data_IF_312140769820
#
_entry.id   IF_312140769820
#
_cell.length_a   1.000
_cell.length_b   1.000
_cell.length_c   1.000
_cell.angle_alpha   90.00
_cell.angle_beta   90.00
_cell.angle_gamma   90.00
#
_symmetry.space_group_name_H-M   'P 1'
#
loop_
_entity.id
_entity.type
_entity.pdbx_description
1 polymer ?
#
# COMPACT_ATOMS: atom_id res chain seq x y z
N UNK A 1 35.10 -56.74 -8.39
CA UNK A 1 33.47 -56.87 -8.65
C UNK A 1 33.09 -55.79 -7.76
N UNK A 2 32.24 -54.69 -8.67
CA UNK A 2 31.55 -53.88 -7.88
C UNK A 2 30.31 -54.21 -6.54
N UNK A 3 30.00 -53.65 -5.72
CA UNK A 3 29.42 -53.72 -5.05
C UNK A 3 28.50 -52.48 -3.79
N UNK A 4 28.61 -51.17 -4.87
CA UNK A 4 27.94 -50.39 -3.45
C UNK A 4 26.64 -49.90 -3.45
N UNK A 5 25.76 -50.24 -2.44
CA UNK A 5 24.43 -49.77 -2.61
C UNK A 5 23.53 -49.62 -1.22
N UNK A 6 22.90 -49.03 -1.15
CA UNK A 6 21.48 -49.32 -0.06
C UNK A 6 21.81 -48.23 1.21
N UNK A 7 22.53 -46.80 1.48
CA UNK A 7 22.59 -46.55 2.62
C UNK A 7 22.22 -45.40 2.91
N UNK A 8 21.99 -44.53 1.46
CA UNK A 8 22.24 -43.20 1.37
C UNK A 8 19.91 -42.79 1.37
N UNK A 9 19.59 -43.43 1.15
CA UNK A 9 18.18 -43.17 0.73
C UNK A 9 16.76 -42.78 1.83
N UNK A 10 17.55 -42.59 3.17
CA UNK A 10 16.52 -42.46 4.72
C UNK A 10 16.88 -41.24 5.11
N UNK A 11 17.47 -40.42 4.84
CA UNK A 11 18.38 -39.58 5.12
C UNK A 11 17.99 -38.32 4.53
N UNK A 12 17.17 -38.24 3.20
CA UNK A 12 16.73 -37.26 2.30
C UNK A 12 15.46 -37.03 2.86
N UNK A 13 14.61 -37.72 3.91
CA UNK A 13 13.26 -37.79 3.94
C UNK A 13 12.99 -36.71 5.09
N UNK A 14 13.93 -36.76 5.97
CA UNK A 14 14.05 -36.42 7.38
C UNK A 14 14.32 -34.82 6.96
N UNK A 15 15.37 -34.27 6.30
CA UNK A 15 15.57 -32.73 5.76
C UNK A 15 14.53 -32.04 4.91
N UNK A 16 13.55 -32.90 3.89
CA UNK A 16 12.67 -32.20 3.23
C UNK A 16 11.61 -31.42 4.41
N UNK A 17 10.93 -32.58 5.27
CA UNK A 17 9.88 -31.70 6.48
C UNK A 17 11.06 -30.48 7.22
N UNK A 18 11.86 -30.63 7.38
CA UNK A 18 12.55 -29.52 8.17
C UNK A 18 12.48 -28.22 7.81
N UNK A 19 12.33 -27.94 5.92
CA UNK A 19 12.38 -27.14 5.33
C UNK A 19 11.13 -26.32 4.83
N UNK A 20 9.71 -27.56 5.22
CA UNK A 20 8.60 -26.97 5.00
C UNK A 20 8.20 -26.10 6.26
N UNK A 21 8.71 -26.18 7.43
CA UNK A 21 8.48 -25.15 8.96
C UNK A 21 9.20 -23.29 8.55
N UNK A 22 10.02 -23.49 7.20
CA UNK A 22 10.35 -22.11 6.95
C UNK A 22 8.82 -21.08 6.71
N UNK A 23 8.66 -20.65 7.12
CA UNK A 23 7.10 -20.22 7.43
C UNK A 23 7.18 -19.44 5.72
N UNK A 24 6.64 -19.55 4.36
CA UNK A 24 7.01 -19.55 2.71
C UNK A 24 6.10 -18.00 3.43
N UNK A 25 6.95 -16.62 3.68
CA UNK A 25 6.41 -15.58 3.46
C UNK A 25 5.93 -14.82 2.05
N UNK A 26 4.81 -15.47 1.88
CA UNK A 26 3.85 -15.42 0.23
C UNK A 26 3.49 -13.89 0.12
N UNK A 27 4.87 -12.97 -0.60
CA UNK A 27 4.05 -11.68 -0.62
C UNK A 27 3.12 -12.01 -2.09
N UNK A 28 2.13 -11.06 -1.62
CA UNK A 28 0.38 -11.25 -2.09
C UNK A 28 0.14 -9.45 -2.54
N UNK A 29 0.20 -9.11 -3.37
CA UNK A 29 -0.33 -7.09 -3.99
C UNK A 29 -1.39 -6.76 -3.02
N UNK A 30 -1.09 -6.47 -2.63
CA UNK A 30 -1.79 -5.65 -1.32
C UNK A 30 -3.48 -4.85 -2.24
N UNK A 31 -4.47 -5.12 -1.90
CA UNK A 31 -5.48 -4.64 -2.54
C UNK A 31 -5.50 -3.17 -2.03
N UNK A 32 -6.25 -2.28 -3.68
CA UNK A 32 -6.27 -1.04 -3.30
C UNK A 32 -6.17 -0.04 -4.47
N UNK A 33 -5.74 1.24 -4.65
CA UNK A 33 -5.84 2.18 -5.83
C UNK A 33 -4.71 2.44 -5.38
N UNK A 34 -3.53 2.92 -5.60
CA UNK A 34 -1.71 3.41 -6.00
C UNK A 34 -1.74 4.01 -6.79
N UNK A 35 -1.18 5.66 -6.20
CA UNK A 35 -0.75 6.45 -7.03
C UNK A 35 0.37 6.81 -6.65
N UNK A 36 1.69 6.86 -7.68
CA UNK A 36 3.01 6.92 -7.50
C UNK A 36 3.51 8.39 -8.42
N UNK A 37 3.53 9.57 -7.69
CA UNK A 37 3.43 11.18 -8.56
C UNK A 37 5.10 11.41 -8.22
N UNK A 38 5.62 11.68 -9.51
CA UNK A 38 6.54 11.48 -9.72
C UNK A 38 7.13 13.78 -9.55
N UNK A 39 7.14 13.84 -9.04
CA UNK A 39 7.19 15.43 -8.84
C UNK A 39 8.72 15.96 -9.59
N UNK A 40 8.58 17.33 -10.32
CA UNK A 40 9.76 17.57 -11.50
C UNK A 40 10.86 18.50 -10.05
N UNK A 41 10.18 18.56 -8.78
CA UNK A 41 11.22 19.39 -7.77
C UNK A 41 10.64 18.58 -6.44
N UNK A 42 11.74 18.59 -5.30
CA UNK A 42 11.44 18.25 -4.11
C UNK A 42 10.17 19.19 -3.53
N UNK A 43 9.29 17.94 -3.09
CA UNK A 43 7.88 18.59 -2.30
C UNK A 43 8.24 19.38 -1.15
N UNK A 44 7.88 21.25 -1.04
CA UNK A 44 8.24 21.63 0.01
C UNK A 44 7.10 21.06 1.29
N UNK A 45 7.26 21.13 2.23
CA UNK A 45 7.49 21.03 3.75
C UNK A 45 5.98 20.60 4.24
N UNK A 46 4.49 21.70 3.61
CA UNK A 46 3.41 22.02 3.71
C UNK A 46 2.86 21.11 2.40
N UNK A 47 3.20 20.48 1.38
CA UNK A 47 2.76 20.02 0.35
C UNK A 47 1.74 19.07 0.69
N UNK A 48 2.59 18.10 1.36
CA UNK A 48 1.48 17.16 1.73
C UNK A 48 -0.13 16.92 2.65
N UNK A 49 0.27 18.29 3.42
CA UNK A 49 -0.93 18.38 4.15
C UNK A 49 -1.71 19.69 3.57
N UNK A 50 -1.58 20.53 2.68
CA UNK A 50 -2.86 21.04 1.21
C UNK A 50 -3.07 19.96 0.52
N UNK A 51 -2.51 19.57 0.27
CA UNK A 51 -3.16 18.24 -0.87
C UNK A 51 -4.29 16.99 -0.05
N UNK A 52 -3.71 16.55 0.74
CA UNK A 52 -4.65 16.50 2.21
C UNK A 52 -6.22 16.55 2.43
N UNK A 53 -5.79 18.64 2.79
CA UNK A 53 -7.24 19.08 2.62
C UNK A 53 -8.07 19.33 1.69
N UNK A 54 -7.68 18.66 0.46
CA UNK A 54 -8.06 18.57 -1.44
C UNK A 54 -8.73 17.46 -0.60
N UNK A 55 -7.89 16.33 -0.58
CA UNK A 55 -8.08 15.19 -1.02
C UNK A 55 -9.79 15.03 0.17
N UNK A 56 -9.78 15.96 1.27
CA UNK A 56 -10.27 15.05 1.67
C UNK A 56 -11.56 15.95 1.92
N UNK A 57 -11.63 17.54 0.85
CA UNK A 57 -12.90 17.87 0.73
C UNK A 57 -13.38 17.15 -0.85
N UNK A 58 -12.49 16.47 -1.82
CA UNK A 58 -13.04 15.59 -2.38
C UNK A 58 -13.64 14.34 -2.15
N UNK A 59 -13.01 13.80 -1.20
CA UNK A 59 -13.81 12.67 -0.70
C UNK A 59 -14.80 12.17 0.37
N UNK A 60 -15.09 13.73 1.06
CA UNK A 60 -16.01 13.51 1.82
C UNK A 60 -15.71 12.68 3.57
N UNK A 61 -14.37 12.69 3.55
CA UNK A 61 -13.78 11.69 4.34
C UNK A 61 -12.97 12.50 5.36
N UNK A 62 -12.80 12.47 6.77
CA UNK A 62 -12.03 13.33 7.74
C UNK A 62 -10.72 12.89 7.73
N UNK A 63 -10.16 14.32 7.37
CA UNK A 63 -8.77 14.17 7.31
C UNK A 63 -7.75 14.05 9.06
N UNK A 64 -7.12 12.85 8.84
CA UNK A 64 -6.70 12.65 10.35
C UNK A 64 -4.81 13.05 10.30
N UNK A 65 -4.06 13.88 10.70
CA UNK A 65 -3.00 14.55 10.64
C UNK A 65 -2.39 13.18 11.12
N UNK A 66 -0.82 12.63 11.04
CA UNK A 66 0.04 12.28 11.77
C UNK A 66 0.66 13.42 12.38
N UNK A 67 0.65 13.36 13.75
CA UNK A 67 1.81 14.09 14.31
C UNK A 67 3.19 13.61 13.90
N UNK A 68 3.98 14.21 14.80
CA UNK A 68 5.73 14.54 14.54
C UNK A 68 5.89 12.73 14.80
N UNK A 69 5.06 12.02 15.10
CA UNK A 69 5.87 10.21 15.68
C UNK A 69 5.32 9.29 15.07
N UNK A 70 4.68 9.53 13.94
CA UNK A 70 4.00 8.22 12.97
C UNK A 70 4.21 8.31 11.67
N UNK A 71 5.80 8.04 11.24
CA UNK A 71 6.25 7.83 10.30
C UNK A 71 6.61 9.46 9.72
N UNK A 72 7.64 9.60 9.81
CA UNK A 72 7.97 10.75 8.74
C UNK A 72 8.04 11.31 7.66
N UNK A 73 7.79 10.54 6.92
CA UNK A 73 7.25 10.53 5.27
C UNK A 73 5.85 10.52 5.01
N UNK A 74 4.92 10.22 6.12
CA UNK A 74 3.59 10.25 6.43
C UNK A 74 2.66 11.53 7.00
N UNK A 75 2.32 12.69 6.42
CA UNK A 75 1.84 13.64 6.76
C UNK A 75 0.02 13.50 7.14
N UNK A 76 -0.74 12.36 6.24
CA UNK A 76 -1.92 12.04 6.98
C UNK A 76 -2.68 10.93 6.36
N UNK A 77 -3.72 10.93 7.04
CA UNK A 77 -4.87 9.67 6.27
C UNK A 77 -5.68 10.41 6.14
N UNK A 78 -6.93 9.83 4.81
CA UNK A 78 -8.01 11.00 5.34
C UNK A 78 -8.86 9.34 4.60
N UNK A 79 -9.92 9.39 6.45
CA UNK A 79 -10.32 8.25 7.08
C UNK A 79 -12.13 8.47 6.61
N UNK A 80 -12.86 7.29 6.60
CA UNK A 80 -13.97 7.29 7.75
C UNK A 80 -14.23 6.19 8.60
N UNK A 81 -14.77 6.55 9.47
CA UNK A 81 -15.11 5.28 10.36
C UNK A 81 -16.75 4.98 10.57
N UNK A 82 -17.21 4.91 9.30
CA UNK A 82 -18.79 4.87 9.11
C UNK A 82 -19.14 3.30 9.76
N UNK A 83 -19.99 3.47 10.62
CA UNK A 83 -20.44 2.25 11.28
C UNK A 83 -20.96 1.37 10.59
N UNK A 84 -21.69 1.46 9.25
CA UNK A 84 -22.83 1.38 8.29
C UNK A 84 -21.97 1.19 6.74
N UNK A 85 -20.62 1.12 7.02
CA UNK A 85 -19.94 1.04 5.21
C UNK A 85 -18.68 0.25 5.31
N UNK A 86 -18.08 0.04 4.12
CA UNK A 86 -16.76 -0.55 4.17
C UNK A 86 -15.69 0.45 4.64
N UNK A 87 -14.69 0.57 5.52
CA UNK A 87 -13.96 1.51 5.89
C UNK A 87 -12.91 2.36 5.09
N UNK A 88 -12.79 3.12 4.43
CA UNK A 88 -12.15 3.75 3.51
C UNK A 88 -10.46 4.57 4.54
N UNK A 89 -9.93 4.69 3.55
CA UNK A 89 -8.50 5.30 4.06
C UNK A 89 -7.52 5.52 2.70
N UNK A 90 -7.04 6.64 3.06
CA UNK A 90 -6.21 7.57 1.84
C UNK A 90 -4.99 7.96 2.29
N UNK A 91 -4.33 7.37 2.52
CA UNK A 91 -2.44 8.09 3.03
C UNK A 91 -2.42 8.60 1.52
N UNK A 92 -1.25 9.70 2.09
CA UNK A 92 -0.79 10.35 1.55
C UNK A 92 0.67 10.53 2.00
N UNK A 93 1.62 10.54 1.63
CA UNK A 93 3.26 10.37 2.16
C UNK A 93 3.89 10.81 0.85
N UNK A 94 4.91 11.82 1.17
CA UNK A 94 6.21 12.71 0.42
C UNK A 94 7.68 11.63 1.06
N UNK A 95 8.18 11.66 0.06
CA UNK A 95 9.86 11.54 -0.14
C UNK A 95 10.42 12.44 -0.56
N UNK A 96 10.87 13.49 -0.56
CA UNK A 96 11.96 14.62 -0.22
C UNK A 96 12.95 14.74 -1.51
N UNK A 97 13.73 13.27 -1.03
CA UNK A 97 14.83 12.36 -1.73
C UNK A 97 14.67 12.27 -2.91
N UNK A 98 13.72 11.56 -3.33
CA UNK A 98 12.80 10.99 -4.36
C UNK A 98 12.30 11.97 -5.47
N UNK A 99 12.33 13.47 -4.95
CA UNK A 99 10.80 14.02 -5.23
C UNK A 99 9.42 13.32 -5.83
N UNK A 100 8.84 12.54 -4.54
CA UNK A 100 7.72 11.27 -4.88
C UNK A 100 6.23 12.16 -3.93
N UNK A 101 5.53 11.80 -4.30
CA UNK A 101 4.08 11.54 -3.65
C UNK A 101 3.44 10.58 -4.13
N UNK A 102 3.25 10.07 -3.00
CA UNK A 102 2.40 8.72 -2.68
C UNK A 102 1.01 8.78 -2.57
N UNK A 103 0.19 8.40 -3.16
CA UNK A 103 -1.40 8.78 -2.81
C UNK A 103 -1.74 7.00 -2.73
N UNK A 104 -2.44 6.26 -1.84
CA UNK A 104 -2.65 5.15 -1.28
C UNK A 104 -3.82 5.08 -0.64
N UNK A 105 -5.20 4.25 -1.47
CA UNK A 105 -6.51 4.73 -1.44
C UNK A 105 -7.02 2.86 -1.10
N UNK A 106 -6.86 2.74 0.24
CA UNK A 106 -7.68 1.42 0.28
C UNK A 106 -9.16 1.27 1.02
N UNK A 107 -9.29 0.21 0.65
CA UNK A 107 -10.97 -0.08 1.89
C UNK A 107 -11.06 -1.52 2.48
N UNK A 108 -11.05 -1.26 3.33
CA UNK A 108 -11.33 -2.44 4.67
C UNK A 108 -12.60 -3.14 4.96
N UNK A 109 -12.72 -4.21 5.03
CA UNK A 109 -13.20 -5.29 5.75
C UNK A 109 -12.89 -5.73 6.77
N UNK A 110 -14.19 -6.82 7.17
CA UNK A 110 -14.03 -7.35 8.70
C UNK A 110 -12.48 -8.02 9.09
N UNK A 111 -11.97 -8.52 8.25
CA UNK A 111 -10.57 -9.26 8.04
C UNK A 111 -9.89 -8.20 7.49
N UNK A 112 -9.45 -7.11 7.21
CA UNK A 112 -8.72 -6.27 6.97
C UNK A 112 -8.68 -5.64 5.16
N UNK A 113 -7.33 -5.26 4.28
CA UNK A 113 -7.42 -4.81 3.45
C UNK A 113 -8.36 -5.41 2.75
N UNK A 114 -9.03 -5.12 1.53
CA UNK A 114 -10.31 -6.05 0.75
C UNK A 114 -10.49 -5.35 -0.93
N UNK A 115 -10.23 -6.05 -1.51
CA UNK A 115 -10.46 -5.40 -2.95
C UNK A 115 -11.59 -4.24 -3.04
N UNK A 116 -11.15 -3.03 -3.54
CA UNK A 116 -12.25 -1.85 -3.81
C UNK A 116 -12.96 -2.25 -4.44
N UNK A 117 -14.26 -1.82 -3.75
CA UNK A 117 -15.55 -1.66 -4.22
C UNK A 117 -15.42 -0.90 -5.33
N UNK A 118 -16.81 -0.56 -6.07
CA UNK A 118 -17.10 0.24 -7.31
C UNK A 118 -17.18 1.67 -7.18
N UNK A 119 -17.69 2.06 -5.89
CA UNK A 119 -17.41 2.98 -5.14
C UNK A 119 -16.14 3.93 -4.99
N UNK A 120 -14.66 2.97 -4.49
CA UNK A 120 -13.61 3.06 -4.34
C UNK A 120 -12.41 3.18 -5.51
N UNK A 121 -13.36 2.68 -6.52
CA UNK A 121 -12.80 3.07 -7.71
C UNK A 121 -13.06 4.11 -8.23
N UNK A 122 -13.98 4.56 -8.29
CA UNK A 122 -14.59 5.92 -8.52
C UNK A 122 -14.28 6.63 -8.06
N UNK A 123 -14.00 7.14 -6.71
CA UNK A 123 -13.05 7.85 -5.92
C UNK A 123 -11.47 7.43 -6.63
N UNK A 124 -10.99 6.46 -6.87
CA UNK A 124 -9.51 6.61 -6.83
C UNK A 124 -9.45 7.09 -8.77
N UNK A 125 -10.39 7.30 -9.42
CA UNK A 125 -10.11 7.89 -10.35
C UNK A 125 -10.21 9.30 -10.57
N UNK A 126 -11.48 10.14 -9.56
CA UNK A 126 -11.28 11.45 -9.28
C UNK A 126 -10.33 11.61 -8.40
N UNK A 127 -9.87 11.22 -7.43
CA UNK A 127 -7.90 11.35 -7.00
C UNK A 127 -7.36 11.66 -8.01
N UNK A 128 -7.11 10.47 -9.24
CA UNK A 128 -6.18 10.47 -10.21
C UNK A 128 -6.53 11.86 -10.82
N UNK A 129 -7.57 12.53 -11.11
CA UNK A 129 -8.24 13.69 -11.86
C UNK A 129 -7.57 15.00 -11.11
N UNK A 130 -7.52 14.84 -9.67
CA UNK A 130 -7.02 15.88 -8.66
C UNK A 130 -5.79 15.70 -8.96
N UNK A 131 -4.82 14.69 -9.03
CA UNK A 131 -3.45 14.84 -8.76
C UNK A 131 -3.03 15.38 -10.21
N UNK A 132 -3.57 14.73 -11.59
CA UNK A 132 -3.49 15.25 -12.97
C UNK A 132 -3.21 17.33 -12.65
N UNK A 133 -4.62 17.39 -11.98
CA UNK A 133 -5.14 19.34 -12.05
C UNK A 133 -3.67 19.83 -11.60
N UNK A 134 -3.36 19.30 -10.03
CA UNK A 134 -2.71 19.99 -8.91
C UNK A 134 -1.09 19.77 -9.58
N UNK A 135 -0.75 18.63 -9.90
CA UNK A 135 0.75 17.90 -10.44
C UNK A 135 0.73 17.85 -11.91
N UNK A 136 0.48 19.00 -12.76
CA UNK A 136 -0.33 18.56 -14.63
C UNK A 136 1.47 18.25 -14.84
N UNK A 137 2.97 18.79 -14.15
CA UNK A 137 4.14 18.78 -14.72
C UNK A 137 4.73 17.10 -14.30
N UNK A 138 3.66 16.53 -13.30
CA UNK A 138 4.05 15.21 -12.77
C UNK A 138 3.73 14.20 -13.76
N UNK A 139 5.08 12.91 -13.48
CA UNK A 139 4.74 12.01 -14.17
C UNK A 139 3.59 10.77 -13.17
N UNK A 140 2.74 10.38 -13.54
CA UNK A 140 1.60 9.94 -12.20
C UNK A 140 1.63 8.08 -12.92
N UNK A 141 1.98 7.30 -12.00
CA UNK A 141 1.70 6.32 -12.45
C UNK A 141 1.16 5.42 -11.52
N UNK A 142 0.08 4.65 -12.22
CA UNK A 142 -0.70 3.70 -11.14
C UNK A 142 0.57 2.68 -10.53
N UNK A 143 0.54 2.64 -9.33
CA UNK A 143 1.53 1.70 -8.32
C UNK A 143 0.56 0.36 -8.32
N UNK A 144 1.48 -0.66 -7.84
CA UNK A 144 1.00 -1.88 -7.05
C UNK A 144 1.99 -1.87 -5.65
N UNK A 145 1.41 -2.03 -4.60
CA UNK A 145 1.98 -2.44 -3.34
C UNK A 145 1.89 -4.04 -3.23
N UNK A 146 2.63 -4.28 -2.35
CA UNK A 146 2.82 -5.89 -1.74
C UNK A 146 2.64 -6.22 -0.71
N UNK A 147 1.78 -6.68 0.08
CA UNK A 147 2.09 -7.50 1.29
C UNK A 147 2.06 -8.41 1.64
N UNK A 148 2.74 -8.45 3.05
CA UNK A 148 3.65 -9.90 3.08
C UNK A 148 2.13 -10.86 4.08
N UNK A 149 1.64 -11.91 3.58
CA UNK A 149 1.16 -12.79 4.21
C UNK A 149 1.66 -14.10 4.95
N UNK A 150 1.38 -14.70 6.28
CA UNK A 150 2.20 -15.80 6.75
C UNK A 150 1.42 -16.89 5.96
N UNK A 151 1.58 -17.78 4.97
CA UNK A 151 1.57 -18.88 4.82
C UNK A 151 0.59 -19.89 5.98
N UNK A 152 -0.73 -19.69 6.59
CA UNK A 152 -1.10 -20.67 7.44
C UNK A 152 -0.85 -22.27 6.67
#
# INVERSE_FOLDING_TARGET
>A
MSGIGSRRVRFAWLIGCLAAACSAFVEREAPGVFYDVQLGAPPPDTLCVEFAGEVAALSHLEPRWHGLLQRPDQCAAVLNDAAAGPTREIWITTDAARSMLFVDLREFGPGGPTQPSRQTKELGRQLAQLIHAKFPAAKVTQGKRFSGVLAH
#
